data_IF_777924919775
#
_entry.id   IF_777924919775
#
_cell.length_a   1.000
_cell.length_b   1.000
_cell.length_c   1.000
_cell.angle_alpha   90.00
_cell.angle_beta   90.00
_cell.angle_gamma   90.00
#
_symmetry.space_group_name_H-M   'P 1'
#
loop_
_entity.id
_entity.type
_entity.pdbx_description
1 polymer ?
#
# COMPACT_ATOMS: atom_id res chain seq x y z
N UNK A 1 13.19 6.29 -6.23
CA UNK A 1 12.01 6.39 -5.02
C UNK A 1 11.92 7.87 -4.11
N UNK A 2 11.07 8.29 -3.74
CA UNK A 2 10.44 9.49 -2.88
C UNK A 2 9.45 9.21 -2.39
N UNK A 3 9.46 9.21 -0.95
CA UNK A 3 8.34 9.12 0.56
C UNK A 3 7.93 10.13 1.16
N UNK A 4 6.89 9.96 0.80
CA UNK A 4 6.09 11.45 1.47
C UNK A 4 5.43 11.03 2.71
N UNK A 5 4.95 11.86 3.48
CA UNK A 5 3.97 11.86 4.82
C UNK A 5 2.63 12.37 4.44
N UNK A 6 1.54 12.28 4.31
CA UNK A 6 0.37 13.02 4.16
C UNK A 6 -0.77 12.55 5.49
N UNK A 7 -1.07 13.86 6.08
CA UNK A 7 -2.13 13.80 6.71
C UNK A 7 -3.44 13.26 6.43
N UNK A 8 -3.81 12.62 5.57
CA UNK A 8 -4.94 12.50 5.33
C UNK A 8 -4.78 10.99 4.40
N UNK A 9 -4.17 11.25 3.66
CA UNK A 9 -3.92 9.49 2.88
C UNK A 9 -2.76 9.09 3.58
N UNK A 10 -1.97 8.99 4.46
CA UNK A 10 -0.62 8.06 5.30
C UNK A 10 0.47 8.28 4.67
N UNK A 11 1.41 7.28 4.52
CA UNK A 11 2.66 6.66 3.84
C UNK A 11 2.80 6.99 2.78
N UNK A 12 2.80 7.64 1.61
CA UNK A 12 3.29 7.77 0.30
C UNK A 12 4.73 7.38 -0.42
N UNK A 13 4.56 6.05 -0.72
CA UNK A 13 5.99 5.90 -1.84
C UNK A 13 5.25 6.45 -2.89
N UNK A 14 6.29 7.08 -4.29
CA UNK A 14 6.27 7.55 -5.54
C UNK A 14 7.66 6.86 -5.78
N UNK A 15 7.56 6.24 -7.03
CA UNK A 15 8.03 5.54 -7.70
C UNK A 15 7.77 6.00 -9.45
N UNK A 16 9.26 6.24 -10.22
CA UNK A 16 9.26 5.91 -11.22
C UNK A 16 8.99 4.38 -11.60
N UNK A 17 7.79 4.26 -12.68
CA UNK A 17 7.29 3.01 -13.12
C UNK A 17 8.34 1.75 -13.39
N UNK A 18 9.46 2.56 -13.99
CA UNK A 18 10.56 1.53 -14.59
C UNK A 18 11.67 1.41 -13.02
N UNK A 19 11.54 1.78 -11.73
CA UNK A 19 12.20 1.79 -10.88
C UNK A 19 11.29 0.56 -9.91
N UNK A 20 9.71 0.13 -9.82
CA UNK A 20 8.99 -0.20 -9.67
C UNK A 20 9.70 -2.18 -9.47
N UNK A 21 10.05 -2.71 -10.31
CA UNK A 21 10.78 -3.85 -10.13
C UNK A 21 11.79 -4.11 -9.13
N UNK A 22 12.51 -3.06 -9.13
CA UNK A 22 13.77 -3.13 -8.62
C UNK A 22 13.57 -3.07 -6.90
N UNK A 23 12.37 -2.08 -6.71
CA UNK A 23 11.82 -1.84 -5.23
C UNK A 23 11.21 -2.59 -4.37
N UNK A 24 10.44 -3.26 -5.42
CA UNK A 24 8.77 -3.79 -4.67
C UNK A 24 8.93 -5.40 -5.15
N UNK A 25 9.46 -6.08 -4.03
CA UNK A 25 9.57 -7.60 -4.01
C UNK A 25 7.98 -7.81 -4.11
N UNK A 26 7.57 -8.93 -5.22
CA UNK A 26 6.57 -8.91 -6.02
C UNK A 26 6.31 -10.68 -5.54
N UNK A 27 5.83 -10.14 -4.01
CA UNK A 27 5.37 -11.35 -2.85
C UNK A 27 4.11 -11.42 -2.52
N UNK A 28 3.74 -12.77 -2.42
CA UNK A 28 1.90 -12.93 -1.64
C UNK A 28 1.85 -12.23 -0.60
N UNK A 29 0.71 -11.99 -0.16
CA UNK A 29 0.60 -11.72 1.60
C UNK A 29 -0.46 -12.12 1.68
N UNK A 30 -0.95 -12.85 2.80
CA UNK A 30 -1.82 -13.10 3.60
C UNK A 30 -2.31 -11.93 4.62
N UNK A 31 -3.62 -11.49 4.04
CA UNK A 31 -4.38 -10.75 5.29
C UNK A 31 -5.50 -10.96 5.11
N UNK A 32 -6.27 -10.84 6.37
CA UNK A 32 -7.75 -11.25 6.58
C UNK A 32 -8.20 -12.42 6.04
N UNK A 33 -7.55 -13.04 5.70
CA UNK A 33 -7.69 -15.03 5.75
C UNK A 33 -8.06 -14.57 3.68
N UNK A 34 -7.43 -13.54 2.98
CA UNK A 34 -7.32 -13.24 1.74
C UNK A 34 -6.06 -13.69 1.12
N UNK A 35 -4.99 -13.84 0.04
CA UNK A 35 -4.05 -13.73 -0.37
C UNK A 35 -4.13 -12.99 -1.97
N UNK A 36 -3.35 -11.66 -0.54
CA UNK A 36 -3.46 -10.72 -1.64
C UNK A 36 -2.11 -10.68 -2.49
N UNK A 37 -2.13 -10.89 -4.02
CA UNK A 37 -1.57 -11.17 -5.26
C UNK A 37 -1.20 -10.22 -6.03
N UNK A 38 0.60 -10.15 -6.09
CA UNK A 38 0.66 -8.79 -6.86
C UNK A 38 0.48 -8.52 -8.21
N UNK A 39 -0.06 -7.30 -8.26
CA UNK A 39 -0.60 -6.58 -9.41
C UNK A 39 -1.60 -7.35 -9.84
N UNK A 40 -2.64 -7.46 -8.45
CA UNK A 40 -4.24 -7.83 -8.47
C UNK A 40 -5.03 -6.83 -7.94
N UNK A 41 -6.02 -6.29 -8.22
CA UNK A 41 -7.05 -5.60 -7.55
C UNK A 41 -7.40 -6.38 -6.02
N UNK A 42 -7.77 -5.47 -5.25
CA UNK A 42 -8.23 -5.58 -4.04
C UNK A 42 -9.17 -3.79 -3.63
N UNK A 43 -9.97 -4.19 -2.68
CA UNK A 43 -10.42 -3.24 -1.70
C UNK A 43 -10.54 -3.44 -0.55
N UNK A 44 -10.18 -4.57 -0.03
CA UNK A 44 -9.50 -5.42 1.02
C UNK A 44 -10.57 -4.79 2.00
N UNK A 45 -12.28 -5.61 1.85
CA UNK A 45 -13.34 -5.29 2.85
C UNK A 45 -13.26 -3.70 3.00
N UNK A 46 -13.68 -3.32 2.13
CA UNK A 46 -14.24 -1.77 1.84
C UNK A 46 -13.28 -0.72 2.87
N UNK A 47 -11.99 -0.95 2.85
CA UNK A 47 -10.71 -0.57 3.48
C UNK A 47 -10.70 0.50 2.76
N UNK A 48 -10.54 0.28 1.53
CA UNK A 48 -10.25 1.50 0.69
C UNK A 48 -11.50 2.13 -0.04
N UNK A 49 -11.65 3.23 -0.80
CA UNK A 49 -13.00 3.82 -1.23
C UNK A 49 -12.80 3.00 -2.06
N UNK A 50 -12.36 2.38 -3.37
CA UNK A 50 -12.47 1.73 -4.48
C UNK A 50 -11.01 0.45 -4.68
N UNK A 51 -11.42 0.03 -5.77
CA UNK A 51 -9.65 -1.30 -5.96
C UNK A 51 -8.97 -0.60 -6.38
N UNK A 52 -7.61 -0.86 -5.55
CA UNK A 52 -6.40 -0.40 -5.92
C UNK A 52 -5.17 -2.11 -5.80
N UNK A 53 -4.36 -1.89 -6.75
CA UNK A 53 -4.03 -2.78 -7.54
C UNK A 53 -2.63 -2.66 -6.36
N UNK A 54 -2.39 -4.15 -5.37
CA UNK A 54 -1.13 -4.40 -4.78
C UNK A 54 -0.44 -5.20 -5.70
N UNK A 55 0.72 -4.08 -4.86
CA UNK A 55 2.18 -4.48 -5.81
C UNK A 55 3.26 -4.99 -5.17
N UNK A 56 3.31 -5.59 -4.13
CA UNK A 56 4.13 -6.27 -3.38
C UNK A 56 4.68 -5.63 -1.84
N UNK A 57 5.84 -6.02 -1.89
CA UNK A 57 6.30 -5.57 -0.26
C UNK A 57 7.60 -4.87 -0.73
N UNK A 58 7.79 -3.63 -0.29
CA UNK A 58 9.02 -2.67 0.05
C UNK A 58 9.53 -2.05 1.69
N UNK A 59 10.68 -2.89 1.51
CA UNK A 59 11.22 -2.50 2.67
C UNK A 59 10.18 -3.21 4.29
N UNK A 60 9.82 -4.26 3.72
CA UNK A 60 8.44 -4.91 4.80
C UNK A 60 7.57 -3.98 5.05
N UNK A 61 6.90 -3.00 3.99
CA UNK A 61 5.61 -2.58 4.09
C UNK A 61 4.54 -2.94 2.78
N UNK A 62 3.90 -3.51 2.79
CA UNK A 62 2.86 -3.55 1.76
C UNK A 62 2.52 -2.18 0.48
N UNK A 63 2.51 -2.55 -0.65
CA UNK A 63 2.75 -1.17 -1.06
C UNK A 63 1.13 -1.35 -2.06
N UNK A 64 0.61 -0.41 -1.91
CA UNK A 64 -1.37 -0.30 -2.59
C UNK A 64 -0.94 0.54 -3.91
N UNK A 65 -0.98 0.37 -4.94
CA UNK A 65 -0.93 1.82 -5.93
C UNK A 65 -2.23 2.34 -6.23
N UNK A 66 -2.44 3.38 -6.10
CA UNK A 66 -3.43 4.24 -5.90
C UNK A 66 -3.73 5.19 -6.99
N UNK A 67 -2.48 5.33 -7.74
CA UNK A 67 -2.81 6.31 -9.00
C UNK A 67 -1.21 6.01 -9.80
N UNK A 68 -1.46 6.75 -11.12
CA UNK A 68 -0.05 6.78 -11.87
C UNK A 68 -0.12 7.98 -12.81
N UNK A 69 0.49 9.06 -12.95
CA UNK A 69 0.71 9.87 -14.05
C UNK A 69 1.90 10.14 -15.00
N UNK A 70 1.65 9.98 -16.43
CA UNK A 70 2.38 9.63 -17.16
C UNK A 70 2.88 11.20 -18.26
N UNK A 71 3.94 11.31 -18.16
CA UNK A 71 4.70 12.59 -19.57
C UNK A 71 5.37 11.96 -20.10
N UNK A 72 6.26 12.96 -21.25
CA UNK A 72 6.92 12.84 -22.43
C UNK A 72 8.28 11.53 -21.89
N UNK A 73 8.47 11.57 -20.05
CA UNK A 73 9.71 11.23 -19.74
C UNK A 73 9.96 9.88 -19.04
N UNK A 74 8.40 9.76 -18.86
CA UNK A 74 7.97 8.00 -18.31
C UNK A 74 6.86 8.23 -17.30
N UNK A 75 6.54 7.58 -16.70
CA UNK A 75 5.70 6.80 -15.71
C UNK A 75 6.08 7.43 -14.37
N UNK A 76 5.25 8.15 -13.58
CA UNK A 76 5.10 8.12 -11.63
C UNK A 76 3.87 7.22 -11.08
N UNK A 77 4.50 6.50 -10.40
CA UNK A 77 3.34 5.51 -9.65
C UNK A 77 3.40 5.60 -8.33
N UNK A 78 2.03 6.12 -7.54
CA UNK A 78 1.77 6.54 -6.53
C UNK A 78 1.25 5.45 -5.93
N UNK A 79 1.80 5.50 -4.56
CA UNK A 79 2.09 4.03 -3.52
C UNK A 79 1.56 4.52 -2.07
N UNK A 80 0.27 3.67 -1.56
CA UNK A 80 -0.01 3.80 -0.23
C UNK A 80 1.00 2.15 0.59
N UNK A 81 1.54 2.79 1.27
CA UNK A 81 2.42 1.74 2.22
C UNK A 81 1.90 1.58 3.82
N UNK A 82 1.24 0.15 3.98
CA UNK A 82 1.47 -0.40 5.07
C UNK A 82 1.90 -1.33 5.65
N UNK A 83 2.91 -1.05 6.97
CA UNK A 83 3.22 -2.48 7.50
C UNK A 83 2.22 -3.60 7.75
N UNK A 84 2.13 -4.86 7.52
CA UNK A 84 1.33 -5.81 8.64
C UNK A 84 2.00 -6.15 9.47
N UNK A 85 1.44 -6.12 10.43
CA UNK A 85 1.59 -6.19 11.76
C UNK A 85 1.28 -7.95 12.40
N UNK A 86 -0.04 -8.41 11.85
CA UNK A 86 -0.37 -9.35 12.07
C UNK A 86 -1.38 -9.93 10.70
N UNK A 87 -2.15 -10.89 10.72
CA UNK A 87 -2.72 -11.21 9.54
C UNK A 87 -4.34 -10.56 9.50
N UNK A 88 -4.31 -9.94 10.92
CA UNK A 88 -5.85 -9.09 10.85
C UNK A 88 -5.28 -7.73 11.39
N UNK A 89 -4.19 -6.74 11.33
CA UNK A 89 -3.70 -5.92 11.74
C UNK A 89 -2.93 -5.15 11.30
N UNK A 90 -2.99 -4.11 10.60
CA UNK A 90 -2.06 -3.53 9.92
C UNK A 90 -1.77 -1.80 10.25
N UNK A 91 -0.69 -1.41 9.96
CA UNK A 91 -0.62 -0.27 10.30
C UNK A 91 0.30 1.13 9.39
N UNK A 92 -0.01 2.02 9.14
CA UNK A 92 0.44 3.20 8.26
C UNK A 92 0.91 4.54 9.18
N UNK A 93 2.15 5.43 8.60
CA UNK A 93 2.37 6.45 8.94
C UNK A 93 1.71 7.53 8.65
N UNK A 94 0.90 8.59 9.43
CA UNK A 94 0.42 9.72 8.99
C UNK A 94 1.14 10.94 9.41
N UNK A 95 1.77 11.23 10.69
CA UNK A 95 2.71 12.04 10.45
C UNK A 95 3.88 11.42 11.07
N UNK A 96 4.96 12.34 11.30
CA UNK A 96 6.45 12.23 12.24
C UNK A 96 6.09 11.54 13.75
N UNK A 97 6.54 10.44 13.98
CA UNK A 97 5.73 10.14 15.27
C UNK A 97 4.51 9.09 16.19
N UNK A 98 3.46 9.80 15.00
CA UNK A 98 2.13 9.14 14.59
C UNK A 98 1.68 8.13 14.01
N UNK A 99 1.65 6.89 14.06
CA UNK A 99 0.68 5.92 13.18
C UNK A 99 -0.83 5.48 13.49
N UNK A 100 -1.52 5.34 12.53
CA UNK A 100 -2.66 4.87 13.19
C UNK A 100 -2.39 3.37 12.60
N UNK A 101 -2.71 2.83 13.21
CA UNK A 101 -2.95 1.27 13.68
C UNK A 101 -4.61 0.95 13.27
N UNK A 102 -4.70 -0.16 12.27
CA UNK A 102 -6.31 -1.28 11.75
C UNK A 102 -6.40 -2.50 11.77
N UNK A 103 -7.33 -2.28 13.04
CA UNK A 103 -7.60 -3.67 13.35
C UNK A 103 -9.02 -4.32 12.47
N UNK A 104 -9.02 -5.79 11.95
CA UNK A 104 -9.87 -6.39 11.42
C UNK A 104 -10.82 -7.05 12.17
N UNK A 105 -11.85 -6.36 12.78
CA UNK A 105 -12.83 -7.11 13.85
C UNK A 105 -14.07 -6.90 13.20
N UNK A 106 -15.16 -8.10 13.60
CA UNK A 106 -16.23 -8.21 13.24
C UNK A 106 -16.63 -7.89 11.67
N UNK A 107 -15.87 -7.86 10.78
CA UNK A 107 -16.25 -7.94 9.27
C UNK A 107 -15.72 -6.31 9.02
N UNK A 108 -14.62 -5.59 10.01
CA UNK A 108 -14.61 -3.81 9.19
C UNK A 108 -13.30 -3.67 9.99
N UNK A 109 -12.41 -3.09 9.17
CA UNK A 109 -11.44 -2.38 9.60
C UNK A 109 -11.96 -1.28 10.35
N UNK A 110 -10.83 -0.87 12.15
CA UNK A 110 -10.86 -0.41 12.99
C UNK A 110 -10.03 0.19 13.27
#
# INVERSE_FOLDING_TARGET
>A
MQTVIDAKIGLINIFKADEIDTHIEKIDTSLNGYILKPNTKTNLDDFFNGEVEYLGVCNGYMQFKIGEDNDLFGATVWVNSFKKITDTRICTVYQAGTARDYNFKNGEWK
#
